data_IF_441503698056
#
_entry.id   IF_441503698056
#
_cell.length_a   1.000
_cell.length_b   1.000
_cell.length_c   1.000
_cell.angle_alpha   90.00
_cell.angle_beta   90.00
_cell.angle_gamma   90.00
#
_symmetry.space_group_name_H-M   'P 1'
#
loop_
_entity.id
_entity.type
_entity.pdbx_description
1 polymer ?
#
# COMPACT_ATOMS: atom_id res chain seq x y z
N UNK A 1 -19.95 -51.09 -39.74
CA UNK A 1 -18.99 -51.39 -40.41
C UNK A 1 -18.19 -50.38 -39.95
N UNK A 2 -17.03 -50.77 -39.44
CA UNK A 2 -15.40 -49.70 -39.93
C UNK A 2 -15.41 -48.78 -38.81
N UNK A 3 -14.64 -47.93 -38.33
CA UNK A 3 -13.20 -48.58 -37.67
C UNK A 3 -13.37 -47.21 -36.84
N UNK A 4 -12.04 -47.29 -35.67
CA UNK A 4 -11.39 -46.15 -34.76
C UNK A 4 -10.42 -46.16 -35.87
N UNK A 5 -9.96 -44.97 -35.67
CA UNK A 5 -8.60 -44.14 -35.59
C UNK A 5 -8.22 -43.41 -34.35
N UNK A 6 -6.89 -44.09 -33.86
CA UNK A 6 -6.45 -43.41 -32.74
C UNK A 6 -4.98 -43.03 -32.95
N UNK A 7 -5.02 -41.99 -32.91
CA UNK A 7 -3.74 -41.03 -33.08
C UNK A 7 -2.65 -40.98 -31.84
N UNK A 8 -1.38 -41.87 -31.81
CA UNK A 8 -0.09 -41.95 -30.68
C UNK A 8 0.27 -40.55 -30.56
N UNK A 9 0.28 -40.53 -29.11
CA UNK A 9 1.14 -39.49 -28.25
C UNK A 9 2.69 -39.72 -28.30
N UNK A 10 3.40 -38.61 -28.68
CA UNK A 10 4.80 -38.80 -29.01
C UNK A 10 5.10 -38.36 -27.14
N UNK A 11 6.09 -39.50 -26.95
CA UNK A 11 6.61 -39.51 -25.68
C UNK A 11 8.36 -38.78 -25.78
N UNK A 12 8.53 -37.68 -25.03
CA UNK A 12 9.46 -36.71 -24.56
C UNK A 12 10.08 -37.50 -23.79
N UNK A 13 11.70 -37.38 -23.76
CA UNK A 13 12.32 -38.24 -23.09
C UNK A 13 13.07 -37.48 -21.86
N UNK A 14 13.01 -37.52 -20.89
CA UNK A 14 13.83 -36.48 -19.92
C UNK A 14 15.22 -36.83 -19.77
N UNK A 15 16.15 -36.01 -20.19
CA UNK A 15 17.75 -36.26 -19.80
C UNK A 15 18.12 -35.22 -18.50
N UNK A 16 18.17 -35.83 -17.59
CA UNK A 16 18.56 -35.45 -16.20
C UNK A 16 20.05 -35.34 -16.71
N UNK A 17 20.61 -33.83 -16.25
CA UNK A 17 22.09 -33.92 -15.85
C UNK A 17 22.82 -33.66 -14.19
N UNK A 18 23.61 -34.14 -13.98
CA UNK A 18 24.15 -33.98 -12.45
C UNK A 18 24.24 -32.86 -12.55
N UNK A 19 24.38 -33.14 -10.96
CA UNK A 19 25.26 -31.54 -10.21
C UNK A 19 26.25 -31.93 -9.76
N UNK A 20 27.58 -30.84 -10.15
CA UNK A 20 29.33 -30.50 -9.37
C UNK A 20 29.04 -29.32 -9.28
N UNK A 21 29.91 -29.61 -7.94
CA UNK A 21 30.82 -28.47 -7.54
C UNK A 21 30.34 -27.24 -6.15
N UNK A 22 30.03 -27.89 -4.90
CA UNK A 22 30.76 -27.15 -4.27
C UNK A 22 32.08 -26.42 -4.16
N UNK A 23 31.98 -25.07 -3.73
CA UNK A 23 33.44 -24.70 -3.06
C UNK A 23 33.14 -23.78 -1.96
N UNK A 24 33.74 -23.77 -0.50
CA UNK A 24 33.54 -23.52 0.47
C UNK A 24 34.70 -22.22 0.32
N UNK A 25 34.21 -21.31 0.69
CA UNK A 25 35.14 -20.66 0.72
C UNK A 25 35.44 -19.67 2.38
N UNK A 26 36.08 -20.50 3.65
CA UNK A 26 36.32 -19.79 4.43
C UNK A 26 37.27 -19.39 4.67
N UNK A 27 36.95 -17.54 4.63
CA UNK A 27 38.57 -17.30 5.10
C UNK A 27 38.25 -16.03 6.18
N UNK A 28 37.93 -16.19 7.70
CA UNK A 28 39.59 -15.54 8.55
C UNK A 28 39.39 -14.54 9.37
N UNK A 29 38.72 -14.68 10.49
CA UNK A 29 38.58 -13.48 11.59
C UNK A 29 39.78 -13.01 11.36
N UNK A 30 39.66 -11.50 11.68
CA UNK A 30 40.71 -10.11 12.21
C UNK A 30 39.62 -9.60 13.20
N UNK A 31 39.80 -10.24 14.24
CA UNK A 31 40.36 -9.22 15.59
C UNK A 31 41.59 -8.51 15.54
N UNK A 32 41.20 -7.13 15.86
CA UNK A 32 41.98 -6.49 16.56
C UNK A 32 41.21 -4.75 17.04
N UNK A 33 42.07 -4.37 18.30
CA UNK A 33 41.73 -4.22 19.49
C UNK A 33 41.13 -2.71 19.76
N UNK A 34 40.49 -3.10 21.33
CA UNK A 34 40.04 -1.93 22.31
C UNK A 34 41.41 -1.21 22.23
N UNK A 35 41.03 -0.13 21.69
CA UNK A 35 41.90 0.84 23.10
C UNK A 35 40.80 2.42 23.40
N UNK A 36 40.31 2.71 24.30
CA UNK A 36 41.21 3.22 25.46
C UNK A 36 40.68 4.73 25.70
N UNK A 37 40.08 5.19 26.59
CA UNK A 37 40.54 6.40 27.18
C UNK A 37 39.57 7.81 26.31
N UNK A 38 38.20 8.40 27.24
CA UNK A 38 38.22 9.25 27.75
C UNK A 38 38.92 10.95 28.07
N UNK A 39 38.13 11.78 28.23
CA UNK A 39 37.90 12.96 28.44
C UNK A 39 36.99 13.86 27.93
N UNK A 40 35.68 14.19 29.18
CA UNK A 40 35.50 15.21 30.35
C UNK A 40 36.09 16.85 29.64
N UNK A 41 35.87 17.31 29.75
CA UNK A 41 35.31 18.77 29.68
C UNK A 41 34.05 19.55 29.44
N UNK A 42 33.81 20.17 30.73
CA UNK A 42 32.85 21.14 30.85
C UNK A 42 32.92 22.43 30.62
N UNK A 43 32.60 23.27 29.70
CA UNK A 43 32.99 24.75 30.37
C UNK A 43 31.63 25.47 28.89
N UNK A 44 30.55 25.96 29.08
CA UNK A 44 30.04 27.29 30.67
C UNK A 44 30.63 28.42 29.91
N UNK A 45 29.55 29.18 29.00
CA UNK A 45 29.64 30.81 28.95
C UNK A 45 28.34 31.00 28.54
N UNK A 46 27.69 32.01 29.48
CA UNK A 46 26.73 32.93 29.71
C UNK A 46 27.38 34.25 28.68
N UNK A 47 26.29 34.38 27.87
CA UNK A 47 26.42 36.21 27.73
C UNK A 47 26.06 36.45 26.48
N UNK A 48 25.00 37.49 26.04
CA UNK A 48 24.72 39.33 25.96
C UNK A 48 23.93 38.88 24.55
N UNK A 49 23.41 39.51 24.52
CA UNK A 49 22.78 40.25 23.27
C UNK A 49 23.57 40.62 22.47
N UNK A 50 22.42 41.15 21.13
CA UNK A 50 22.64 42.58 20.45
C UNK A 50 21.63 42.39 19.02
N UNK A 51 20.49 43.27 19.67
CA UNK A 51 19.82 43.32 18.33
C UNK A 51 20.04 44.47 17.59
N UNK A 52 20.30 43.59 16.11
CA UNK A 52 20.71 44.14 15.19
C UNK A 52 19.24 44.94 14.04
N UNK A 53 19.27 45.88 13.90
CA UNK A 53 18.03 46.14 12.61
C UNK A 53 18.75 46.53 11.59
N UNK A 54 18.67 45.24 10.84
CA UNK A 54 19.11 45.39 9.52
C UNK A 54 18.29 45.36 8.39
N UNK A 55 18.29 46.27 7.77
CA UNK A 55 17.23 46.54 6.35
C UNK A 55 18.00 45.49 5.53
N UNK A 56 17.95 44.63 5.12
CA UNK A 56 18.43 44.03 4.17
C UNK A 56 17.43 43.78 2.89
N UNK A 57 17.42 44.25 2.26
CA UNK A 57 16.33 43.77 0.67
C UNK A 57 16.72 42.93 0.37
N UNK A 58 16.40 41.37 0.98
CA UNK A 58 15.75 40.08 0.47
C UNK A 58 14.78 40.07 -0.60
N UNK A 59 15.10 40.44 -2.04
CA UNK A 59 14.02 40.27 -3.10
C UNK A 59 13.96 38.37 -2.88
N UNK A 60 12.60 38.01 -2.24
CA UNK A 60 11.80 37.17 -2.23
C UNK A 60 12.12 36.08 -3.70
N UNK A 61 12.62 35.32 -3.93
CA UNK A 61 12.08 34.38 -4.92
C UNK A 61 11.22 33.77 -4.75
N UNK A 62 10.51 33.81 -5.57
CA UNK A 62 9.01 33.49 -5.86
C UNK A 62 9.39 31.72 -5.80
N UNK A 63 9.53 31.12 -4.56
CA UNK A 63 9.11 29.43 -4.85
C UNK A 63 7.87 29.60 -5.29
N UNK A 64 7.51 28.77 -6.58
CA UNK A 64 6.45 28.67 -6.75
C UNK A 64 5.85 26.95 -6.36
N UNK A 65 6.34 26.58 -5.38
CA UNK A 65 6.10 25.27 -4.75
C UNK A 65 5.91 25.44 -2.94
N UNK A 66 5.98 26.50 -2.79
CA UNK A 66 5.79 27.55 -1.18
C UNK A 66 4.15 27.37 -1.32
N UNK A 67 3.83 26.68 -1.93
CA UNK A 67 1.75 26.42 -1.20
C UNK A 67 1.98 25.57 -0.10
N UNK A 68 1.46 26.43 0.95
CA UNK A 68 0.93 26.11 2.15
C UNK A 68 0.64 24.64 2.19
N UNK A 69 1.05 23.98 2.69
CA UNK A 69 0.52 22.73 3.64
C UNK A 69 -0.56 22.71 4.63
N UNK A 70 -1.61 23.63 3.96
CA UNK A 70 -3.08 23.67 4.93
C UNK A 70 -3.40 22.23 5.28
N UNK A 71 -2.84 22.29 6.61
CA UNK A 71 -3.73 20.96 7.36
C UNK A 71 -5.09 20.73 7.27
N UNK A 72 -5.60 20.29 6.16
CA UNK A 72 -6.99 20.03 5.89
C UNK A 72 -7.83 19.45 7.16
N UNK A 73 -8.49 20.43 7.92
CA UNK A 73 -9.66 20.15 8.80
C UNK A 73 -10.12 19.03 7.87
N UNK A 74 -10.65 17.76 7.91
CA UNK A 74 -11.18 16.61 7.83
C UNK A 74 -12.68 16.97 7.56
N UNK A 75 -13.28 18.11 7.08
CA UNK A 75 -14.68 18.60 6.65
C UNK A 75 -15.39 16.81 6.00
N UNK A 76 -16.36 16.87 6.29
CA UNK A 76 -17.21 14.99 5.30
C UNK A 76 -16.86 15.79 3.76
N UNK A 77 -16.46 14.75 2.91
CA UNK A 77 -16.31 15.45 1.52
C UNK A 77 -17.67 15.59 0.91
N UNK A 78 -18.04 16.81 0.37
CA UNK A 78 -19.23 17.41 -0.48
C UNK A 78 -20.15 15.70 -0.96
N UNK A 79 -21.31 15.89 -0.40
CA UNK A 79 -21.94 14.16 -1.65
C UNK A 79 -23.09 14.82 -2.14
N UNK A 80 -23.48 16.47 -2.27
CA UNK A 80 -24.24 17.05 -3.37
C UNK A 80 -23.80 17.09 -4.45
N UNK A 81 -24.41 17.25 -6.11
CA UNK A 81 -23.80 17.33 -6.98
C UNK A 81 -23.42 18.77 -7.25
N UNK A 82 -21.85 18.81 -7.94
CA UNK A 82 -20.83 19.67 -7.70
C UNK A 82 -21.96 20.77 -8.70
N UNK A 83 -21.54 22.10 -8.43
CA UNK A 83 -22.12 23.15 -9.38
C UNK A 83 -21.33 23.60 -10.77
N UNK A 84 -20.10 22.83 -10.52
CA UNK A 84 -19.35 23.18 -11.45
C UNK A 84 -18.34 21.44 -11.84
N UNK A 85 -18.22 21.29 -12.61
CA UNK A 85 -17.52 19.93 -12.98
C UNK A 85 -16.42 20.38 -14.00
N UNK A 86 -15.61 19.56 -13.97
CA UNK A 86 -14.32 20.01 -14.75
C UNK A 86 -14.32 19.12 -16.07
N UNK A 87 -13.14 19.70 -16.97
CA UNK A 87 -13.01 18.82 -18.32
C UNK A 87 -13.00 17.69 -18.32
N UNK A 88 -13.23 16.81 -19.29
CA UNK A 88 -12.81 15.32 -19.11
C UNK A 88 -11.98 14.54 -18.20
N UNK A 89 -10.78 14.95 -18.85
CA UNK A 89 -9.76 14.15 -18.09
C UNK A 89 -9.04 15.36 -17.17
N UNK A 90 -9.54 16.49 -17.11
CA UNK A 90 -8.87 16.95 -15.74
C UNK A 90 -8.98 16.13 -13.86
N UNK A 91 -7.97 16.48 -13.46
CA UNK A 91 -8.35 15.97 -11.86
C UNK A 91 -9.65 16.05 -11.42
N UNK A 92 -10.48 15.29 -10.62
CA UNK A 92 -11.45 15.50 -9.59
C UNK A 92 -10.89 16.78 -8.69
N UNK A 93 -11.99 17.00 -8.84
CA UNK A 93 -12.21 18.06 -7.38
C UNK A 93 -12.57 17.65 -6.23
N UNK A 94 -12.25 17.90 -5.31
CA UNK A 94 -12.74 17.48 -3.54
C UNK A 94 -13.98 17.26 -3.77
N UNK A 95 -15.07 18.29 -4.87
CA UNK A 95 -16.19 18.00 -4.22
C UNK A 95 -16.86 17.11 -5.75
N UNK A 96 -16.22 16.76 -6.48
CA UNK A 96 -16.30 15.76 -7.60
C UNK A 96 -16.27 14.29 -7.29
N UNK A 97 -15.13 14.17 -6.11
CA UNK A 97 -14.53 13.01 -5.47
C UNK A 97 -15.55 12.97 -4.57
N UNK A 98 -16.03 13.75 -3.83
CA UNK A 98 -16.86 13.25 -2.49
C UNK A 98 -18.27 12.99 -3.44
N UNK A 99 -18.65 13.37 -4.30
CA UNK A 99 -19.78 12.96 -4.79
C UNK A 99 -19.72 12.01 -5.43
N UNK A 100 -18.71 11.52 -6.38
CA UNK A 100 -18.88 10.11 -6.99
C UNK A 100 -18.29 9.00 -5.74
N UNK A 101 -17.83 9.33 -4.57
CA UNK A 101 -17.84 8.55 -3.52
C UNK A 101 -19.45 8.28 -3.22
N UNK A 102 -19.92 9.18 -2.47
CA UNK A 102 -21.57 9.43 -2.46
C UNK A 102 -21.86 8.08 -2.96
N UNK A 103 -22.06 8.60 -4.63
CA UNK A 103 -22.86 7.77 -5.64
C UNK A 103 -22.39 6.41 -5.77
N UNK A 104 -21.17 6.27 -5.71
CA UNK A 104 -20.64 4.89 -5.80
C UNK A 104 -20.61 4.16 -4.69
N UNK A 105 -20.82 4.18 -3.48
CA UNK A 105 -20.94 3.39 -2.11
C UNK A 105 -22.78 3.20 -2.09
N UNK A 106 -23.56 4.15 -2.58
CA UNK A 106 -24.82 3.71 -2.87
C UNK A 106 -25.68 3.60 -3.88
N UNK A 107 -25.04 2.96 -4.88
CA UNK A 107 -25.04 2.25 -6.04
C UNK A 107 -25.61 0.85 -5.52
N UNK A 108 -27.05 0.70 -6.57
CA UNK A 108 -28.01 -0.70 -6.34
C UNK A 108 -27.47 -1.85 -6.16
N UNK A 109 -26.52 -1.81 -6.82
CA UNK A 109 -25.47 -2.88 -7.47
C UNK A 109 -24.64 -3.18 -6.15
N UNK A 110 -24.49 -2.53 -5.11
CA UNK A 110 -23.05 -2.36 -3.66
C UNK A 110 -24.28 -2.80 -2.86
N UNK A 111 -24.18 -4.05 -1.87
CA UNK A 111 -24.84 -4.06 -0.64
C UNK A 111 -24.93 -3.29 0.22
N UNK A 112 -25.83 -2.70 0.88
CA UNK A 112 -25.69 -1.65 2.53
C UNK A 112 -24.86 -3.15 3.41
N UNK A 113 -25.34 -3.95 3.18
CA UNK A 113 -24.31 -5.20 4.57
C UNK A 113 -22.94 -4.95 4.07
N UNK A 114 -22.09 -4.82 2.89
CA UNK A 114 -20.81 -4.61 2.52
C UNK A 114 -19.97 -4.10 3.73
N UNK A 115 -18.83 -4.41 4.04
CA UNK A 115 -17.70 -3.76 5.38
C UNK A 115 -16.01 -3.46 4.41
N UNK A 116 -15.95 -2.32 5.38
CA UNK A 116 -14.86 -2.30 5.14
C UNK A 116 -13.13 -2.60 5.62
N UNK A 117 -12.12 -2.62 5.40
CA UNK A 117 -11.02 -3.12 5.41
C UNK A 117 -10.95 -3.07 7.56
N UNK A 118 -11.56 -2.54 8.31
CA UNK A 118 -11.86 -2.76 9.71
C UNK A 118 -12.75 -3.63 10.11
N UNK A 119 -13.88 -4.27 9.34
CA UNK A 119 -15.16 -4.55 9.75
C UNK A 119 -16.00 -3.79 10.06
N UNK A 120 -15.83 -2.26 9.43
CA UNK A 120 -16.92 -1.25 9.70
C UNK A 120 -18.24 -1.31 8.70
N UNK A 121 -18.93 -0.24 8.30
CA UNK A 121 -20.57 -0.33 7.33
C UNK A 121 -19.79 0.01 6.41
N UNK A 122 -19.91 -0.07 5.05
CA UNK A 122 -20.05 0.35 4.10
C UNK A 122 -18.19 -0.32 3.27
N UNK A 123 -18.46 -0.24 1.62
CA UNK A 123 -16.73 -0.88 1.27
C UNK A 123 -15.95 -0.20 1.63
N UNK A 124 -15.06 -0.89 1.33
CA UNK A 124 -13.43 0.08 1.50
C UNK A 124 -13.21 0.91 0.35
N UNK A 125 -13.08 1.80 -0.03
CA UNK A 125 -12.60 2.89 -1.04
C UNK A 125 -11.03 2.67 -1.16
N UNK A 126 -10.90 2.09 -2.62
CA UNK A 126 -9.62 1.29 -2.89
C UNK A 126 -8.93 2.83 -3.60
N UNK A 127 -10.12 2.82 -5.30
CA UNK A 127 -9.44 4.31 -6.04
C UNK A 127 -10.52 5.00 -6.47
N UNK A 128 -10.81 5.96 -6.33
CA UNK A 128 -11.42 6.97 -7.82
C UNK A 128 -11.04 7.70 -8.17
N UNK A 129 -10.68 7.45 -9.51
CA UNK A 129 -10.00 8.23 -11.10
C UNK A 129 -11.03 8.62 -11.78
N UNK A 130 -10.44 9.31 -12.82
CA UNK A 130 -11.19 10.38 -13.97
C UNK A 130 -11.18 8.89 -14.51
N UNK A 131 -12.83 8.48 -15.16
CA UNK A 131 -12.44 7.49 -16.13
C UNK A 131 -12.00 7.81 -17.43
N UNK A 132 -10.86 7.08 -17.86
CA UNK A 132 -9.89 7.55 -18.91
C UNK A 132 -10.10 6.36 -20.01
N UNK A 133 -11.41 5.78 -19.96
CA UNK A 133 -11.56 5.05 -21.21
C UNK A 133 -13.28 6.09 -22.12
N UNK A 134 -13.60 7.12 -20.74
CA UNK A 134 -14.29 8.07 -21.51
C UNK A 134 -14.09 8.80 -22.44
N UNK A 135 -14.56 9.08 -23.84
CA UNK A 135 -14.26 9.97 -24.63
C UNK A 135 -15.10 11.00 -24.61
N UNK A 136 -16.10 11.49 -24.02
CA UNK A 136 -16.69 12.84 -23.71
C UNK A 136 -17.54 12.72 -22.49
N UNK A 137 -17.69 13.93 -21.92
CA UNK A 137 -18.53 14.24 -20.70
C UNK A 137 -17.36 14.00 -19.25
N UNK A 138 -18.09 14.02 -17.55
CA UNK A 138 -17.57 13.91 -17.07
C UNK A 138 -18.17 12.22 -16.15
N UNK A 139 -16.72 11.27 -16.30
CA UNK A 139 -16.75 10.69 -16.00
C UNK A 139 -16.00 10.05 -14.57
N UNK A 140 -16.31 9.27 -14.00
CA UNK A 140 -15.16 8.58 -13.25
C UNK A 140 -15.55 7.16 -12.77
N UNK A 141 -14.44 6.13 -12.12
CA UNK A 141 -13.92 4.97 -11.85
C UNK A 141 -13.72 4.65 -10.76
N UNK A 142 -14.65 3.87 -9.35
CA UNK A 142 -14.43 4.18 -8.27
C UNK A 142 -14.14 2.39 -8.07
N UNK A 143 -13.17 2.00 -7.35
CA UNK A 143 -12.61 0.59 -7.08
C UNK A 143 -13.36 0.36 -5.33
N UNK A 144 -14.68 -0.60 -5.27
CA UNK A 144 -14.83 -0.66 -3.47
C UNK A 144 -14.82 -2.01 -3.53
N UNK A 145 -14.41 -2.58 -2.13
CA UNK A 145 -14.32 -3.88 -1.67
C UNK A 145 -14.96 -3.51 -0.74
N UNK A 146 -15.35 -5.25 -0.59
CA UNK A 146 -16.34 -5.61 0.31
C UNK A 146 -15.80 -7.34 1.07
N UNK A 147 -15.24 -6.20 2.29
CA UNK A 147 -14.11 -7.56 3.18
C UNK A 147 -15.60 -8.32 4.05
N UNK A 148 -16.85 -8.57 4.07
CA UNK A 148 -17.58 -9.53 4.35
C UNK A 148 -18.03 -10.37 3.20
N UNK A 149 -17.54 -10.07 2.02
CA UNK A 149 -18.05 -11.17 0.47
C UNK A 149 -16.75 -11.57 -0.17
N UNK A 150 -15.63 -10.82 0.04
CA UNK A 150 -14.39 -10.69 -0.44
C UNK A 150 -14.60 -10.34 -2.10
N UNK A 151 -15.70 -9.69 -2.09
CA UNK A 151 -15.93 -8.60 -4.00
C UNK A 151 -15.07 -7.66 -4.20
N UNK A 152 -14.51 -6.95 -5.24
CA UNK A 152 -14.31 -6.03 -5.62
C UNK A 152 -15.43 -5.32 -6.94
N UNK A 153 -16.23 -4.38 -6.35
CA UNK A 153 -16.80 -3.54 -7.26
C UNK A 153 -16.45 -2.90 -7.92
N UNK A 154 -16.27 -2.57 -9.29
CA UNK A 154 -16.13 -1.57 -9.95
C UNK A 154 -17.42 -0.48 -10.69
N UNK A 155 -17.65 0.38 -9.62
CA UNK A 155 -18.51 1.79 -10.17
C UNK A 155 -17.95 2.80 -11.34
N UNK A 156 -18.64 2.70 -12.15
CA UNK A 156 -18.93 3.74 -12.96
C UNK A 156 -19.28 4.77 -12.61
N UNK A 157 -19.04 5.87 -13.04
CA UNK A 157 -20.03 7.14 -12.37
C UNK A 157 -19.99 7.88 -13.87
N UNK A 158 -21.33 8.55 -13.76
CA UNK A 158 -21.34 9.64 -14.74
C UNK A 158 -21.50 11.18 -13.69
N UNK A 159 -20.93 11.80 -13.32
CA UNK A 159 -21.18 13.05 -12.59
C UNK A 159 -22.15 13.54 -13.11
N UNK A 160 -22.73 14.41 -14.43
CA UNK A 160 -23.42 14.91 -14.68
C UNK A 160 -24.96 14.51 -14.81
N UNK A 161 -25.33 12.93 -14.67
CA UNK A 161 -26.35 12.63 -14.69
C UNK A 161 -26.83 12.13 -12.99
N UNK A 162 -25.75 11.89 -12.46
CA UNK A 162 -25.30 11.40 -11.46
C UNK A 162 -25.80 9.57 -11.11
N UNK A 163 -25.73 9.11 -12.21
CA UNK A 163 -25.82 7.56 -12.32
C UNK A 163 -24.61 6.82 -12.31
N UNK A 164 -25.01 5.48 -11.77
CA UNK A 164 -23.89 5.04 -11.43
C UNK A 164 -23.90 2.97 -11.89
N UNK A 165 -23.14 2.67 -12.62
CA UNK A 165 -23.17 0.91 -12.95
C UNK A 165 -22.26 0.76 -12.47
N UNK A 166 -22.69 -0.67 -11.67
CA UNK A 166 -21.72 -1.67 -11.04
C UNK A 166 -21.27 -2.77 -11.48
N UNK A 167 -20.04 -3.08 -11.42
CA UNK A 167 -19.06 -4.17 -11.96
C UNK A 167 -19.40 -5.39 -10.66
N UNK A 168 -18.83 -6.56 -10.61
CA UNK A 168 -17.89 -6.98 -9.75
C UNK A 168 -16.94 -8.06 -10.03
N UNK A 169 -15.97 -8.04 -9.19
CA UNK A 169 -15.08 -9.45 -9.66
C UNK A 169 -14.42 -9.97 -8.27
N UNK A 170 -14.06 -11.30 -8.59
CA UNK A 170 -13.79 -11.95 -7.90
C UNK A 170 -12.45 -12.39 -7.59
N UNK A 171 -11.51 -12.44 -6.86
CA UNK A 171 -10.12 -12.56 -6.72
C UNK A 171 -8.90 -11.65 -7.62
N UNK A 172 -9.58 -10.75 -7.86
CA UNK A 172 -8.92 -9.16 -8.46
C UNK A 172 -7.81 -8.53 -7.03
N UNK A 173 -6.91 -8.18 -7.11
CA UNK A 173 -6.14 -7.63 -6.89
C UNK A 173 -5.88 -6.49 -7.08
N UNK A 174 -6.28 -5.31 -7.01
CA UNK A 174 -5.78 -4.23 -7.48
C UNK A 174 -4.60 -3.12 -6.17
N UNK A 175 -3.98 -2.62 -6.59
CA UNK A 175 -2.69 -2.27 -5.51
C UNK A 175 -3.75 -1.42 -4.21
N UNK A 176 -3.36 -1.72 -2.69
CA UNK A 176 -3.62 -1.76 -1.62
C UNK A 176 -3.73 0.08 -1.38
N UNK A 177 -4.91 0.67 -0.97
CA UNK A 177 -4.75 2.31 -0.68
C UNK A 177 -3.90 2.34 0.89
N UNK A 178 -4.05 3.55 1.23
CA UNK A 178 -3.18 3.65 2.41
C UNK A 178 -3.37 3.41 4.00
N UNK A 179 -5.17 3.17 3.82
CA UNK A 179 -5.79 2.65 5.15
C UNK A 179 -5.23 0.95 4.85
N UNK A 180 -5.52 0.01 3.86
CA UNK A 180 -5.58 -1.46 4.07
C UNK A 180 -4.16 -1.29 4.08
N UNK A 181 -3.06 -0.54 3.64
CA UNK A 181 -1.36 -0.46 3.89
C UNK A 181 -1.47 -0.45 5.29
N UNK A 182 -1.60 0.63 5.87
CA UNK A 182 -1.89 0.54 7.20
C UNK A 182 -2.49 -0.24 8.22
N UNK A 183 -3.49 -1.21 7.67
CA UNK A 183 -4.42 -2.24 8.89
C UNK A 183 -3.28 -3.68 8.31
N UNK A 184 -2.60 -3.41 6.98
CA UNK A 184 -1.50 -4.84 6.81
C UNK A 184 -0.84 -4.76 7.80
N UNK A 185 0.12 -3.65 7.82
CA UNK A 185 1.32 -3.09 8.57
C UNK A 185 0.37 -3.57 10.37
N UNK A 186 -0.44 -3.17 10.71
CA UNK A 186 -0.81 -3.09 11.93
C UNK A 186 -1.00 -4.99 12.28
N UNK A 187 -1.50 -6.07 11.47
CA UNK A 187 -1.80 -6.83 11.54
C UNK A 187 -0.56 -7.73 11.41
N UNK A 188 0.48 -7.50 10.91
CA UNK A 188 1.79 -7.85 11.00
C UNK A 188 2.36 -7.82 12.29
N UNK A 189 2.47 -6.62 12.59
CA UNK A 189 3.51 -6.09 13.94
C UNK A 189 2.46 -6.55 15.22
N UNK A 190 1.54 -7.68 14.78
CA UNK A 190 0.33 -7.88 15.88
C UNK A 190 0.95 -9.38 16.13
N UNK A 191 1.62 -9.87 15.02
CA UNK A 191 1.55 -10.89 14.54
C UNK A 191 2.73 -11.56 14.78
N UNK A 192 2.99 -12.65 15.39
CA UNK A 192 4.43 -13.72 15.51
C UNK A 192 5.28 -13.33 14.36
N UNK A 193 4.45 -13.77 13.08
CA UNK A 193 5.13 -13.69 11.75
C UNK A 193 5.90 -12.45 11.48
N UNK A 194 5.40 -11.02 12.52
CA UNK A 194 5.87 -9.80 12.41
C UNK A 194 7.29 -9.80 13.07
N UNK A 195 7.72 -10.84 14.02
CA UNK A 195 9.21 -10.83 14.72
C UNK A 195 10.27 -10.52 14.02
N UNK A 196 10.63 -10.66 13.23
CA UNK A 196 11.93 -10.47 12.38
C UNK A 196 11.60 -8.93 12.04
N UNK A 197 10.87 -8.32 11.81
CA UNK A 197 11.04 -6.84 11.47
C UNK A 197 11.00 -5.59 12.58
N UNK A 198 10.66 -6.50 13.76
CA UNK A 198 10.80 -6.47 15.09
C UNK A 198 12.05 -6.03 15.59
N UNK A 199 12.55 -7.18 15.28
CA UNK A 199 14.11 -7.19 15.64
C UNK A 199 14.87 -6.28 14.59
N UNK A 200 14.68 -6.28 13.60
CA UNK A 200 15.56 -5.55 12.94
C UNK A 200 15.20 -4.06 12.83
N UNK A 201 14.17 -3.45 13.55
CA UNK A 201 14.17 -2.13 13.80
C UNK A 201 15.11 -1.75 14.89
N UNK A 202 14.96 -2.84 16.29
CA UNK A 202 15.39 -2.59 17.20
C UNK A 202 16.65 -2.71 17.00
N UNK A 203 17.54 -3.65 15.97
CA UNK A 203 18.86 -3.72 15.78
C UNK A 203 19.29 -2.34 15.07
N UNK A 204 18.59 -1.84 14.00
CA UNK A 204 18.66 -0.92 13.42
C UNK A 204 18.73 0.57 14.06
N UNK A 205 17.74 0.74 15.17
CA UNK A 205 17.23 2.26 15.56
C UNK A 205 17.19 2.14 17.01
N UNK A 206 17.71 1.36 17.92
CA UNK A 206 18.20 1.08 19.52
C UNK A 206 16.46 1.20 19.71
N UNK A 207 15.46 0.98 19.05
CA UNK A 207 14.21 1.14 19.79
C UNK A 207 12.90 0.00 19.60
N UNK A 208 12.24 -0.07 20.50
CA UNK A 208 10.92 -0.94 19.44
C UNK A 208 10.22 -0.45 19.07
N UNK A 209 10.01 -1.42 18.34
CA UNK A 209 8.84 -1.71 16.79
C UNK A 209 7.41 -1.74 17.56
N UNK A 210 6.41 -0.87 17.53
CA UNK A 210 5.29 -0.82 18.61
C UNK A 210 4.07 -0.63 17.47
N UNK A 211 4.96 0.79 16.42
CA UNK A 211 3.57 0.81 15.91
C UNK A 211 3.65 1.07 14.17
N UNK A 212 2.84 1.06 13.44
CA UNK A 212 2.85 1.34 11.93
C UNK A 212 3.47 2.94 11.59
N UNK A 213 3.23 3.62 12.71
CA UNK A 213 3.72 5.43 12.29
C UNK A 213 4.86 5.66 12.59
N UNK A 214 6.24 4.25 12.95
CA UNK A 214 7.37 4.13 13.10
C UNK A 214 7.87 3.53 12.00
N UNK A 215 7.11 3.94 10.31
CA UNK A 215 7.64 3.66 9.37
C UNK A 215 7.09 3.73 8.34
N UNK A 216 7.91 3.65 7.39
CA UNK A 216 7.73 3.94 6.14
C UNK A 216 6.60 2.92 5.29
N UNK A 217 5.63 2.35 4.89
CA UNK A 217 5.42 1.43 3.62
C UNK A 217 4.64 1.44 2.78
N UNK A 218 5.38 1.04 1.80
CA UNK A 218 4.48 0.59 0.23
C UNK A 218 3.88 -0.14 0.29
N UNK A 219 2.56 -0.09 0.32
CA UNK A 219 1.60 -1.61 0.32
C UNK A 219 2.02 -1.96 -1.28
N UNK A 220 1.99 -3.19 -1.73
CA UNK A 220 1.66 -4.02 -3.30
C UNK A 220 0.55 -5.11 -3.46
N UNK A 221 -0.27 -4.85 -4.45
CA UNK A 221 -1.02 -5.89 -4.83
C UNK A 221 -0.62 -7.47 -4.48
N UNK A 222 -1.14 -8.54 -4.26
CA UNK A 222 -0.57 -9.97 -4.05
C UNK A 222 -1.52 -10.74 -4.73
N UNK A 223 -0.64 -11.52 -5.52
CA UNK A 223 -1.48 -12.82 -6.47
C UNK A 223 -0.54 -13.82 -5.76
N UNK A 224 -1.38 -15.01 -5.27
CA UNK A 224 -0.24 -16.43 -5.25
C UNK A 224 0.47 -16.70 -6.73
N UNK A 225 2.09 -17.34 -6.39
CA UNK A 225 2.62 -17.66 -7.83
C UNK A 225 1.96 -18.95 -8.48
N UNK A 226 1.66 -19.72 -7.35
CA UNK A 226 1.23 -21.12 -7.64
C UNK A 226 -0.40 -21.74 -6.39
N UNK A 227 -0.95 -22.64 -6.82
CA UNK A 227 -1.86 -23.18 -6.33
C UNK A 227 -1.55 -24.10 -4.59
N UNK A 228 -2.16 -24.05 -3.63
CA UNK A 228 -1.27 -25.27 -2.75
C UNK A 228 -0.97 -24.25 -1.81
N UNK A 229 0.19 -23.09 -1.71
CA UNK A 229 1.05 -22.39 -1.25
C UNK A 229 -0.05 -21.97 0.19
N UNK A 230 1.38 -21.43 1.14
CA UNK A 230 0.39 -20.65 2.88
C UNK A 230 -0.34 -19.23 2.30
N UNK A 231 -0.05 -18.87 1.07
CA UNK A 231 -0.96 -17.99 0.09
C UNK A 231 -2.17 -18.35 -0.60
N UNK A 232 -2.76 -19.74 -0.86
CA UNK A 232 -3.27 -19.75 -1.20
C UNK A 232 -4.76 -19.21 -1.10
N UNK A 233 -5.41 -18.73 0.10
CA UNK A 233 -6.46 -17.99 0.20
C UNK A 233 -6.06 -16.61 -0.62
N UNK A 234 -5.27 -15.96 -0.98
CA UNK A 234 -5.16 -15.10 -1.26
C UNK A 234 -5.40 -14.84 -3.08
N UNK A 235 -5.92 -16.22 -3.38
CA UNK A 235 -7.06 -16.27 -5.13
C UNK A 235 -7.95 -15.53 -4.76
N UNK A 236 -8.66 -15.92 -3.59
CA UNK A 236 -9.96 -15.27 -3.24
C UNK A 236 -10.06 -14.37 -2.60
N UNK A 237 -8.86 -14.11 -1.43
CA UNK A 237 -8.96 -13.37 -0.14
C UNK A 237 -8.23 -12.09 -0.77
N UNK A 238 -8.76 -10.62 -0.35
CA UNK A 238 -7.68 -9.32 0.01
C UNK A 238 -6.20 -9.17 0.39
N UNK A 239 -5.09 -9.51 -0.08
CA UNK A 239 -4.27 -9.77 0.13
C UNK A 239 -2.91 -8.53 -0.42
N UNK A 240 -2.13 -8.09 1.04
CA UNK A 240 -0.84 -7.05 0.65
C UNK A 240 0.03 -7.16 0.92
N UNK A 241 0.99 -7.26 0.40
CA UNK A 241 2.66 -7.34 0.18
C UNK A 241 3.11 -6.07 0.54
N UNK A 242 4.09 -6.20 1.83
CA UNK A 242 4.24 -4.50 2.26
C UNK A 242 6.07 -4.93 1.70
N UNK A 243 6.30 -3.24 1.43
CA UNK A 243 7.92 -2.88 1.26
C UNK A 243 7.70 -1.74 2.41
N UNK A 244 8.43 -2.25 3.57
CA UNK A 244 8.96 -1.85 4.87
C UNK A 244 10.64 -1.21 5.10
N UNK A 245 10.35 0.45 5.19
CA UNK A 245 11.49 1.20 5.70
C UNK A 245 11.22 2.19 6.50
N UNK A 246 12.46 2.34 8.01
CA UNK A 246 12.32 3.08 8.75
C UNK A 246 12.06 4.79 7.95
N UNK A 247 11.62 5.44 8.57
CA UNK A 247 11.33 6.92 8.64
C UNK A 247 12.70 7.20 8.12
N UNK A 248 14.23 6.54 8.70
CA UNK A 248 15.78 7.59 7.40
C UNK A 248 15.66 6.70 6.30
N UNK A 249 15.01 5.80 5.82
CA UNK A 249 15.03 4.86 4.79
C UNK A 249 15.77 3.17 5.03
N UNK A 250 16.12 3.40 6.07
CA UNK A 250 16.39 1.72 6.25
C UNK A 250 15.64 0.76 6.12
N UNK A 251 16.67 -0.01 4.92
CA UNK A 251 15.14 -1.38 5.13
C UNK A 251 15.17 -2.21 6.08
N UNK A 252 14.21 -2.95 6.26
CA UNK A 252 14.16 -3.48 8.06
C UNK A 252 14.82 -5.19 7.76
N UNK A 253 14.19 -5.29 6.41
CA UNK A 253 14.32 -7.50 5.93
C UNK A 253 14.60 -7.27 4.23
N UNK A 254 15.21 -7.78 3.87
CA UNK A 254 15.38 -8.78 2.65
C UNK A 254 13.99 -9.39 1.98
N UNK A 255 13.09 -9.70 3.02
CA UNK A 255 11.83 -10.27 2.17
C UNK A 255 10.61 -9.16 2.83
N UNK A 256 9.59 -9.27 1.55
CA UNK A 256 8.72 -8.45 1.70
C UNK A 256 7.27 -9.07 2.91
N UNK A 257 6.87 -8.93 3.31
CA UNK A 257 5.62 -9.84 4.22
C UNK A 257 4.32 -10.10 3.36
N UNK A 258 3.75 -10.98 3.31
CA UNK A 258 2.46 -10.86 2.72
C UNK A 258 1.47 -10.81 3.84
N UNK A 259 0.43 -10.02 3.76
CA UNK A 259 -0.68 -10.37 4.62
C UNK A 259 -2.46 -10.24 4.39
N UNK A 260 -2.82 -11.47 4.37
CA UNK A 260 -4.40 -11.21 4.30
C UNK A 260 -5.06 -10.68 5.33
N UNK A 261 -5.87 -9.03 4.17
CA UNK A 261 -6.53 -8.41 4.97
C UNK A 261 -8.19 -9.12 5.32
N UNK A 262 -8.69 -9.59 4.81
CA UNK A 262 -9.62 -10.69 5.03
C UNK A 262 -9.68 -11.47 6.27
N UNK A 263 -8.76 -12.39 6.02
CA UNK A 263 -8.65 -12.93 7.44
C UNK A 263 -8.25 -11.87 8.75
N UNK A 264 -7.31 -11.15 8.55
CA UNK A 264 -7.00 -10.12 9.29
C UNK A 264 -5.50 -11.03 9.96
N UNK A 265 -5.00 -11.70 8.93
CA UNK A 265 -3.55 -12.76 8.89
C UNK A 265 -2.46 -12.03 8.76
N UNK A 266 -1.54 -12.56 9.25
CA UNK A 266 0.39 -11.76 8.23
C UNK A 266 0.86 -13.95 7.76
N UNK A 267 0.51 -14.10 6.88
CA UNK A 267 1.48 -15.18 6.00
C UNK A 267 2.91 -15.26 6.50
N UNK A 268 3.48 -16.75 6.96
CA UNK A 268 4.45 -16.94 6.50
C UNK A 268 4.51 -17.59 5.73
N UNK A 269 6.02 -16.69 4.99
CA UNK A 269 6.32 -17.36 3.83
C UNK A 269 7.57 -18.14 3.94
N UNK A 270 7.68 -19.77 3.58
CA UNK A 270 8.76 -20.50 3.28
C UNK A 270 9.78 -20.21 2.81
#
# INVERSE_FOLDING_TARGET
MAACGRHAVPTVATTSQPATGSEEVRAKGSRLPQRLRRHRGVLGVLGCVALVAGLVGCTSHDDPFASAQAVIRVGALPTAAPTHLGETFDPLSDAEYGYVRSLASSASGVPGTARDVTGGQGPEVITIDPDLSATEGRHATALLYDYAADVLYTVHVDLRTGSARVETSEGSQPPPNARETRRATEILLASPVGQPWRDAYAAGTGEELTSADQLEVLGGAHVPPAPGGADDACSTHRCARLQITTDDGLRLTATNPVVDLSAGAAIEQD
#
